data_IF_128961197332
#
_entry.id   IF_128961197332
#
_cell.length_a   1.000
_cell.length_b   1.000
_cell.length_c   1.000
_cell.angle_alpha   90.00
_cell.angle_beta   90.00
_cell.angle_gamma   90.00
#
_symmetry.space_group_name_H-M   'P 1'
#
loop_
_entity.id
_entity.type
_entity.pdbx_description
1 polymer ?
#
# COMPACT_ATOMS: atom_id res chain seq x y z
N UNK A 1 -38.75 30.01 8.42
CA UNK A 1 -38.54 28.17 7.59
C UNK A 1 -36.93 28.09 7.49
N UNK A 2 -35.76 28.18 8.47
CA UNK A 2 -34.45 28.01 7.91
C UNK A 2 -34.25 26.71 7.89
N UNK A 3 -33.95 25.79 6.41
CA UNK A 3 -33.53 24.89 5.69
C UNK A 3 -32.23 24.35 6.70
N UNK A 4 -32.13 24.10 7.58
CA UNK A 4 -30.79 22.81 8.11
C UNK A 4 -30.57 22.23 6.29
N UNK A 5 -29.42 23.28 5.56
CA UNK A 5 -28.77 22.09 4.94
C UNK A 5 -27.74 21.26 5.90
N UNK A 6 -28.27 19.54 5.44
CA UNK A 6 -27.73 19.21 5.73
C UNK A 6 -26.17 18.61 5.35
N UNK A 7 -25.17 19.12 5.89
CA UNK A 7 -23.95 18.96 5.80
C UNK A 7 -23.41 17.60 5.51
N UNK A 8 -22.98 17.05 4.14
CA UNK A 8 -22.99 15.60 4.02
C UNK A 8 -21.93 14.93 4.91
N UNK A 9 -22.32 13.84 5.42
CA UNK A 9 -21.46 13.35 6.42
C UNK A 9 -20.07 12.88 5.82
N UNK A 10 -19.27 13.22 6.19
CA UNK A 10 -17.38 12.92 5.84
C UNK A 10 -17.60 11.43 5.88
N UNK A 11 -16.55 11.32 4.52
CA UNK A 11 -16.40 9.54 4.44
C UNK A 11 -14.93 9.12 5.60
N UNK A 12 -15.32 8.36 6.02
CA UNK A 12 -14.61 7.54 6.35
C UNK A 12 -12.74 7.56 5.36
N UNK A 13 -12.01 7.09 5.91
CA UNK A 13 -10.80 7.15 4.19
C UNK A 13 -9.68 5.71 4.65
N UNK A 14 -9.77 4.62 4.35
CA UNK A 14 -8.98 3.53 4.62
C UNK A 14 -7.63 3.44 3.48
N UNK A 15 -6.73 3.48 3.36
CA UNK A 15 -5.65 3.29 2.22
C UNK A 15 -4.75 1.72 2.88
N UNK A 16 -5.07 0.67 2.14
CA UNK A 16 -4.36 -0.50 2.29
C UNK A 16 -3.38 -0.19 1.09
N UNK A 17 -1.90 -0.35 1.91
CA UNK A 17 -0.55 -0.54 1.03
C UNK A 17 -0.02 -1.45 0.88
N UNK A 18 0.98 -1.68 -0.14
CA UNK A 18 1.84 -2.83 -0.50
C UNK A 18 3.30 -2.30 -0.50
N UNK A 19 4.34 -3.10 -0.22
CA UNK A 19 5.48 -2.61 -0.47
C UNK A 19 5.87 -3.82 -1.85
N UNK A 20 6.50 -3.12 -2.83
CA UNK A 20 7.36 -3.87 -3.49
C UNK A 20 6.46 -4.67 -4.51
N UNK A 21 5.20 -4.33 -5.26
CA UNK A 21 3.81 -5.08 -6.08
C UNK A 21 3.94 -3.99 -7.39
N UNK A 22 4.47 -4.48 -8.45
CA UNK A 22 3.80 -4.30 -9.77
C UNK A 22 2.53 -4.61 -9.85
N UNK A 23 1.33 -4.39 -10.94
CA UNK A 23 0.32 -5.17 -11.27
C UNK A 23 0.12 -6.30 -11.48
N UNK A 24 0.47 -6.99 -10.49
CA UNK A 24 0.77 -8.42 -10.52
C UNK A 24 -0.45 -9.02 -9.72
N UNK A 25 -1.64 -8.33 -10.36
CA UNK A 25 -3.20 -8.72 -9.14
C UNK A 25 -4.29 -9.61 -10.48
N UNK A 26 -5.23 -10.27 -9.91
CA UNK A 26 -5.83 -11.05 -11.36
C UNK A 26 -6.67 -9.95 -12.49
N UNK A 27 -7.53 -8.91 -11.22
CA UNK A 27 -7.64 -7.93 -12.05
C UNK A 27 -6.79 -6.95 -12.75
N UNK A 28 -5.73 -6.92 -12.73
CA UNK A 28 -4.82 -6.45 -13.54
C UNK A 28 -4.87 -7.26 -15.01
N UNK A 29 -5.46 -8.57 -14.90
CA UNK A 29 -4.84 -9.44 -16.14
C UNK A 29 -4.01 -10.26 -15.65
N UNK A 30 -3.09 -10.66 -14.60
CA UNK A 30 -2.51 -11.71 -14.33
C UNK A 30 -2.53 -12.56 -14.33
N UNK A 31 -2.72 -13.78 -14.68
CA UNK A 31 -3.10 -15.54 -15.15
C UNK A 31 -2.43 -16.14 -13.77
N UNK A 32 -1.53 -15.24 -13.24
CA UNK A 32 -0.50 -16.18 -12.22
C UNK A 32 -0.88 -15.61 -10.57
N UNK A 33 -1.56 -14.72 -10.69
CA UNK A 33 -2.00 -13.68 -9.22
C UNK A 33 -3.38 -14.77 -9.10
N UNK A 34 -3.28 -15.08 -7.46
CA UNK A 34 -4.53 -15.58 -6.48
C UNK A 34 -4.63 -14.25 -5.35
N UNK A 35 -5.71 -13.23 -6.01
CA UNK A 35 -5.75 -12.39 -5.44
C UNK A 35 -7.13 -12.00 -5.19
N UNK A 36 -8.13 -12.53 -4.85
CA UNK A 36 -9.67 -12.80 -4.96
C UNK A 36 -10.33 -11.23 -4.20
N UNK A 37 -9.39 -10.96 -3.11
CA UNK A 37 -10.46 -10.01 -2.24
C UNK A 37 -9.92 -8.87 -2.90
N UNK A 38 -8.59 -8.27 -3.13
CA UNK A 38 -8.66 -7.37 -4.28
C UNK A 38 -9.35 -7.30 -5.30
N UNK A 39 -9.68 -8.13 -5.87
CA UNK A 39 -10.10 -8.19 -7.56
C UNK A 39 -11.71 -7.69 -7.02
N UNK A 40 -12.36 -8.92 -6.13
CA UNK A 40 -13.86 -8.25 -5.44
C UNK A 40 -13.67 -6.29 -5.73
N UNK A 41 -12.61 -6.36 -4.84
CA UNK A 41 -12.75 -4.48 -4.47
C UNK A 41 -12.63 -3.70 -5.84
N UNK A 42 -11.84 -4.22 -6.63
CA UNK A 42 -11.95 -3.71 -7.88
C UNK A 42 -13.15 -3.79 -9.08
N UNK A 43 -14.08 -4.63 -8.77
CA UNK A 43 -15.48 -4.92 -9.30
C UNK A 43 -16.18 -4.16 -8.61
N UNK A 44 -16.13 -3.64 -7.37
CA UNK A 44 -17.25 -3.20 -6.87
C UNK A 44 -16.70 -1.65 -6.85
N UNK A 45 -15.66 -1.15 -7.42
CA UNK A 45 -14.99 0.05 -7.36
C UNK A 45 -14.20 0.98 -8.65
N UNK A 46 -13.21 1.19 -8.59
CA UNK A 46 -12.50 1.69 -10.25
C UNK A 46 -10.96 1.11 -9.59
N UNK A 47 -11.06 0.26 -10.93
CA UNK A 47 -9.22 0.12 -11.26
C UNK A 47 -8.91 0.92 -12.31
N UNK A 48 -7.74 2.07 -11.86
CA UNK A 48 -6.55 2.34 -12.83
C UNK A 48 -5.54 2.05 -12.93
N UNK A 49 -5.67 2.20 -14.52
CA UNK A 49 -4.87 1.02 -15.39
C UNK A 49 -3.51 1.93 -15.95
N UNK A 50 -3.46 2.80 -15.58
CA UNK A 50 -2.19 4.01 -15.73
C UNK A 50 -2.03 4.58 -14.66
N UNK A 51 -1.36 4.14 -13.39
CA UNK A 51 -1.07 4.24 -12.03
C UNK A 51 0.62 4.32 -11.68
N UNK A 52 1.20 5.35 -11.76
CA UNK A 52 2.43 5.56 -11.36
C UNK A 52 3.11 6.28 -9.96
N UNK A 53 3.98 5.94 -9.83
CA UNK A 53 4.68 6.39 -8.44
C UNK A 53 5.74 7.45 -9.24
N UNK A 54 5.90 8.15 -8.01
CA UNK A 54 7.28 9.16 -8.31
C UNK A 54 8.42 8.49 -8.03
N UNK A 55 8.47 7.69 -8.11
CA UNK A 55 9.83 7.46 -7.87
C UNK A 55 10.02 5.50 -7.67
N UNK A 56 11.15 4.54 -8.43
CA UNK A 56 10.79 3.03 -7.60
C UNK A 56 11.48 2.36 -6.49
N UNK A 57 11.55 3.56 -5.63
CA UNK A 57 11.58 2.90 -4.40
C UNK A 57 11.31 3.34 -3.01
N UNK A 58 10.41 2.58 -1.99
CA UNK A 58 10.03 2.88 -1.17
C UNK A 58 10.18 4.70 -0.15
N UNK A 59 11.59 4.88 0.08
CA UNK A 59 11.61 6.17 0.75
C UNK A 59 11.44 7.49 0.33
N UNK A 60 11.76 7.91 -1.06
CA UNK A 60 11.46 9.11 -2.04
C UNK A 60 10.03 9.16 -2.04
N UNK A 61 9.57 7.82 -2.84
CA UNK A 61 8.00 7.42 -3.02
C UNK A 61 7.16 7.66 -1.58
N UNK A 62 7.05 7.19 -0.67
CA UNK A 62 6.62 7.64 0.65
C UNK A 62 6.65 9.13 0.83
N UNK A 63 7.88 9.85 0.91
CA UNK A 63 7.58 11.07 0.93
C UNK A 63 6.90 11.78 0.20
N UNK A 64 7.05 11.53 -1.21
CA UNK A 64 6.29 12.60 -2.06
C UNK A 64 4.56 12.25 -1.97
N UNK A 65 4.19 11.00 -1.33
CA UNK A 65 2.70 11.02 -1.16
C UNK A 65 2.57 11.15 -0.09
N UNK A 66 2.87 11.49 0.92
CA UNK A 66 2.34 12.52 2.11
C UNK A 66 2.48 13.14 2.17
N UNK A 67 3.45 13.69 1.30
CA UNK A 67 3.36 15.79 1.07
C UNK A 67 2.46 16.57 -0.19
N UNK A 68 2.24 15.32 -0.86
CA UNK A 68 1.74 15.34 -2.15
C UNK A 68 3.01 16.07 -3.28
N UNK A 69 3.88 16.27 -2.82
CA UNK A 69 5.05 16.69 -3.83
C UNK A 69 5.75 16.05 -4.40
N UNK A 70 6.49 16.49 -5.49
CA UNK A 70 7.81 15.61 -5.80
C UNK A 70 8.59 15.59 -5.02
N UNK A 71 9.46 14.11 -4.49
CA UNK A 71 10.73 14.21 -3.70
C UNK A 71 12.15 15.38 -3.98
N UNK A 72 12.14 15.31 -5.61
CA UNK A 72 13.07 16.12 -5.74
C UNK A 72 12.89 17.60 -5.76
N UNK A 73 11.92 18.11 -5.79
CA UNK A 73 11.14 19.76 -4.67
C UNK A 73 11.15 19.60 -3.86
N UNK A 74 11.02 18.94 -2.85
CA UNK A 74 11.79 18.82 -1.54
C UNK A 74 12.59 18.59 -0.75
N UNK A 75 13.62 17.97 -1.44
CA UNK A 75 14.81 17.17 -1.54
C UNK A 75 14.90 15.90 -0.47
N UNK A 76 13.80 15.18 -1.07
CA UNK A 76 13.57 13.67 -0.25
C UNK A 76 13.79 13.06 -0.79
N UNK A 77 14.87 13.12 -2.20
CA UNK A 77 14.72 12.07 -3.50
C UNK A 77 16.24 11.35 -2.91
N UNK A 78 16.78 11.58 -2.18
CA UNK A 78 17.56 10.02 -1.70
C UNK A 78 17.35 9.05 -0.61
N UNK A 79 17.87 7.89 -0.71
CA UNK A 79 17.09 6.88 0.33
C UNK A 79 18.19 7.24 1.42
N UNK A 80 17.28 7.32 2.44
CA UNK A 80 18.08 7.57 4.15
C UNK A 80 18.83 9.03 4.46
N UNK A 81 17.63 10.28 3.78
CA UNK A 81 18.32 11.21 3.82
C UNK A 81 16.96 11.86 5.14
N UNK A 82 17.87 13.17 5.24
CA UNK A 82 16.86 13.99 6.42
C UNK A 82 16.49 15.34 5.97
N UNK A 83 15.97 15.57 5.62
CA UNK A 83 15.74 16.99 4.67
C UNK A 83 14.66 17.89 5.51
N UNK A 84 14.59 19.17 5.48
CA UNK A 84 14.24 20.01 6.18
C UNK A 84 12.88 20.67 5.33
N UNK A 85 11.64 20.03 5.24
CA UNK A 85 10.58 20.20 4.66
C UNK A 85 10.66 22.17 4.73
N UNK A 86 10.14 22.44 3.89
CA UNK A 86 9.57 24.18 3.56
C UNK A 86 8.01 24.49 4.78
N UNK A 87 7.97 25.64 5.58
CA UNK A 87 7.48 26.01 6.65
C UNK A 87 5.86 26.22 6.80
N UNK A 88 5.86 26.14 5.07
CA UNK A 88 4.13 25.64 4.32
C UNK A 88 4.11 24.81 4.13
N UNK A 89 4.69 23.68 4.23
CA UNK A 89 4.45 22.25 3.68
C UNK A 89 4.05 21.14 4.32
N UNK A 90 3.39 20.76 4.73
CA UNK A 90 2.18 19.89 5.71
C UNK A 90 2.09 18.60 5.04
N UNK A 91 2.43 17.72 5.63
CA UNK A 91 1.98 16.38 5.21
C UNK A 91 0.34 15.99 5.44
N UNK A 92 -0.32 15.54 4.25
CA UNK A 92 -1.86 15.87 4.27
C UNK A 92 -2.41 15.17 5.48
N UNK A 93 -2.12 14.12 6.26
CA UNK A 93 -2.42 13.50 7.81
C UNK A 93 -2.96 14.88 8.52
N UNK A 94 -2.17 16.00 8.59
CA UNK A 94 -2.20 17.17 9.48
C UNK A 94 -3.35 17.93 9.07
N UNK A 95 -3.55 18.00 7.43
CA UNK A 95 -4.72 18.54 7.04
C UNK A 95 -6.27 17.86 7.19
N UNK A 96 -5.78 16.46 7.40
CA UNK A 96 -7.06 15.93 7.85
C UNK A 96 -7.55 15.79 9.27
N UNK A 97 -6.54 16.27 9.87
CA UNK A 97 -6.48 16.16 11.75
C UNK A 97 -7.32 17.89 12.14
N UNK A 98 -6.61 18.54 11.21
CA UNK A 98 -7.12 19.89 11.45
C UNK A 98 -8.61 20.29 11.08
N UNK A 99 -9.36 18.80 9.93
CA UNK A 99 -10.36 18.73 9.30
C UNK A 99 -11.29 17.90 10.47
N UNK A 100 -10.54 17.35 11.51
CA UNK A 100 -11.70 16.46 12.76
C UNK A 100 -11.26 15.12 12.29
N UNK A 101 -9.93 14.50 11.76
CA UNK A 101 -10.44 13.48 11.35
C UNK A 101 -9.37 12.78 12.57
N UNK A 102 -9.69 11.20 13.06
CA UNK A 102 -8.72 10.59 13.74
C UNK A 102 -7.56 9.95 12.58
N UNK A 103 -6.85 10.50 12.62
CA UNK A 103 -5.29 9.86 11.68
C UNK A 103 -4.50 9.01 12.22
N UNK A 104 -4.63 7.80 11.37
CA UNK A 104 -3.49 6.69 12.20
C UNK A 104 -2.64 6.08 10.79
N UNK A 105 -1.70 5.22 11.24
CA UNK A 105 -0.47 4.92 10.80
C UNK A 105 0.08 3.31 10.90
N UNK A 106 -0.28 2.31 10.87
CA UNK A 106 0.37 1.06 11.14
C UNK A 106 1.18 0.44 9.77
N UNK A 107 2.35 0.15 9.58
CA UNK A 107 3.43 1.12 10.57
C UNK A 107 4.43 1.59 10.21
N UNK A 108 4.63 1.82 8.73
CA UNK A 108 5.67 2.23 7.61
C UNK A 108 5.37 3.56 7.55
N UNK A 109 6.72 4.07 7.56
CA UNK A 109 6.48 5.88 7.13
C UNK A 109 7.64 5.92 6.22
N UNK A 110 8.98 5.99 6.31
CA UNK A 110 9.49 6.15 5.73
C UNK A 110 9.89 7.45 5.10
N UNK A 111 9.64 8.61 5.70
CA UNK A 111 9.60 9.72 4.78
C UNK A 111 10.39 10.95 4.62
N UNK A 112 11.51 10.76 4.76
CA UNK A 112 13.39 11.13 4.66
C UNK A 112 13.13 12.87 4.83
N UNK A 113 12.15 13.07 6.24
CA UNK A 113 12.53 14.48 6.63
C UNK A 113 12.23 14.04 8.19
N UNK A 114 12.93 14.79 9.22
CA UNK A 114 12.84 15.51 10.38
C UNK A 114 11.53 16.02 10.83
N UNK A 115 11.12 16.78 10.53
CA UNK A 115 9.81 17.40 10.82
C UNK A 115 9.19 17.36 9.47
N UNK A 116 7.64 17.84 9.85
CA UNK A 116 7.19 17.54 11.49
C UNK A 116 7.25 16.02 11.69
N UNK A 117 7.39 15.43 13.35
CA UNK A 117 7.83 14.54 14.01
C UNK A 117 6.48 13.58 13.68
N UNK A 118 6.75 11.82 13.72
CA UNK A 118 5.25 11.58 13.47
C UNK A 118 3.81 11.89 14.46
N UNK A 119 4.44 12.29 15.70
CA UNK A 119 3.35 13.07 16.61
C UNK A 119 2.73 14.11 16.27
N UNK A 120 3.22 14.67 15.34
CA UNK A 120 2.31 16.02 14.92
C UNK A 120 1.95 15.58 13.83
N UNK A 121 1.94 14.52 12.79
CA UNK A 121 1.79 14.03 11.73
C UNK A 121 -0.20 13.31 11.81
N UNK A 122 0.50 12.17 13.03
CA UNK A 122 -0.97 11.02 13.31
C UNK A 122 -1.15 11.58 14.67
N UNK A 123 -2.35 10.93 15.10
CA UNK A 123 -2.75 10.70 15.95
C UNK A 123 -2.46 9.00 16.60
N UNK A 124 -2.26 8.33 16.32
CA UNK A 124 -1.09 7.04 15.96
C UNK A 124 -0.47 6.95 15.20
N UNK A 125 0.93 6.21 15.13
CA UNK A 125 1.40 5.95 14.43
C UNK A 125 2.21 4.56 14.73
N UNK A 126 2.49 3.08 14.34
CA UNK A 126 2.99 2.36 14.78
C UNK A 126 2.29 1.29 14.46
N UNK A 127 2.36 0.15 14.98
CA UNK A 127 1.55 -1.35 15.08
C UNK A 127 0.54 -1.26 15.90
N UNK A 128 -0.03 -0.53 16.86
CA UNK A 128 -1.08 0.16 17.35
C UNK A 128 -2.04 1.23 16.63
N UNK A 129 -1.50 1.30 15.33
CA UNK A 129 -2.67 2.52 14.57
C UNK A 129 -3.66 1.91 14.09
N UNK A 130 -4.89 2.01 14.63
CA UNK A 130 -6.06 2.15 14.39
C UNK A 130 -6.97 2.56 14.38
N UNK A 131 -8.07 2.73 13.50
CA UNK A 131 -9.46 3.17 12.95
C UNK A 131 -10.25 3.17 14.35
N UNK A 132 -10.37 1.64 15.06
CA UNK A 132 -11.21 0.98 16.47
C UNK A 132 -10.16 2.15 17.82
N UNK A 133 -9.62 2.82 17.33
CA UNK A 133 -9.07 3.23 18.93
C UNK A 133 -9.42 4.85 19.17
N UNK A 134 -10.35 5.35 17.82
CA UNK A 134 -11.02 6.75 17.85
C UNK A 134 -11.38 6.94 19.25
N UNK A 135 -11.55 8.31 20.31
CA UNK A 135 -12.32 8.20 21.58
C UNK A 135 -13.81 7.75 20.83
N UNK A 136 -14.23 8.55 19.76
CA UNK A 136 -15.65 8.88 19.45
C UNK A 136 -15.95 7.83 18.51
N UNK A 137 -17.06 7.52 18.16
CA UNK A 137 -17.44 6.29 16.90
C UNK A 137 -17.54 7.23 15.75
N UNK A 138 -18.25 8.71 16.19
CA UNK A 138 -18.89 9.54 14.98
C UNK A 138 -18.02 10.42 14.29
N UNK A 139 -16.66 10.50 15.08
CA UNK A 139 -15.47 10.69 14.07
C UNK A 139 -15.30 10.17 13.07
N UNK A 140 -14.84 10.60 12.02
CA UNK A 140 -14.57 10.30 11.16
C UNK A 140 -12.79 9.74 11.10
N UNK A 141 -12.06 8.85 10.42
CA UNK A 141 -10.66 8.33 10.27
C UNK A 141 -10.08 8.50 9.13
N UNK A 142 -8.95 8.76 8.97
CA UNK A 142 -8.37 8.62 8.18
C UNK A 142 -6.90 7.47 8.90
N UNK A 143 -6.74 6.21 8.33
CA UNK A 143 -5.95 4.90 8.58
C UNK A 143 -5.76 4.49 7.87
N UNK A 144 -4.30 4.19 7.48
CA UNK A 144 -3.25 3.61 6.67
C UNK A 144 -2.91 2.12 7.20
N UNK A 145 -2.73 1.12 6.53
CA UNK A 145 -2.47 -0.15 7.04
C UNK A 145 -1.26 -0.58 5.28
N UNK A 146 -0.34 -1.20 5.96
CA UNK A 146 1.19 -1.14 5.31
C UNK A 146 1.56 -2.69 5.83
N UNK A 147 1.09 -3.31 4.31
CA UNK A 147 1.90 -4.78 4.85
C UNK A 147 2.96 -4.62 3.76
N UNK A 148 4.02 -4.97 4.65
CA UNK A 148 5.56 -5.65 4.79
C UNK A 148 5.83 -6.54 4.34
N UNK A 149 5.11 -7.28 4.04
CA UNK A 149 5.72 -8.79 3.39
C UNK A 149 6.02 -9.31 2.33
N UNK A 150 5.74 -8.22 0.78
CA UNK A 150 6.54 -8.25 -0.30
C UNK A 150 7.31 -7.15 -0.41
N UNK A 151 7.61 -7.04 0.54
CA UNK A 151 9.12 -6.40 0.82
C UNK A 151 9.98 -7.22 0.10
N UNK A 152 11.10 -6.69 -1.09
CA UNK A 152 12.19 -8.03 -1.70
C UNK A 152 12.86 -8.88 -0.60
N UNK A 153 13.30 -8.34 0.48
CA UNK A 153 12.91 -9.28 1.38
C UNK A 153 12.38 -10.84 1.95
N UNK A 154 11.34 -10.32 1.35
CA UNK A 154 10.26 -11.62 1.45
C UNK A 154 10.39 -12.73 0.49
N UNK A 155 11.10 -12.02 -0.99
CA UNK A 155 11.36 -12.77 -1.79
C UNK A 155 13.08 -13.92 -1.61
N UNK A 156 13.91 -12.77 -0.77
CA UNK A 156 15.65 -13.05 -0.79
C UNK A 156 15.40 -13.80 0.50
N UNK A 157 14.78 -13.97 1.64
CA UNK A 157 14.95 -14.27 2.93
C UNK A 157 13.84 -15.69 2.98
N UNK A 158 14.35 -17.04 3.28
CA UNK A 158 13.43 -18.03 3.38
C UNK A 158 13.10 -17.98 4.66
N UNK A 159 13.57 -17.45 6.25
CA UNK A 159 12.48 -17.28 7.27
C UNK A 159 11.77 -16.38 6.68
N UNK A 160 11.60 -15.36 6.36
CA UNK A 160 10.70 -14.04 6.23
C UNK A 160 9.21 -14.62 5.35
N UNK A 161 10.00 -14.91 3.87
CA UNK A 161 8.82 -15.91 3.27
C UNK A 161 8.11 -16.89 3.86
N UNK A 162 8.97 -18.12 4.56
CA UNK A 162 8.08 -18.83 5.41
C UNK A 162 7.24 -18.51 6.44
N UNK A 163 7.52 -17.33 6.83
CA UNK A 163 6.72 -16.45 8.21
C UNK A 163 5.37 -16.05 7.73
N UNK A 164 5.73 -15.03 6.17
CA UNK A 164 4.70 -14.37 5.66
C UNK A 164 3.48 -14.97 5.19
N UNK A 165 4.06 -16.49 4.43
CA UNK A 165 3.12 -17.44 3.62
C UNK A 165 2.67 -18.43 4.20
N UNK A 166 2.90 -18.94 5.45
CA UNK A 166 2.58 -20.11 6.84
C UNK A 166 0.83 -20.69 6.73
N UNK A 167 0.77 -19.43 6.58
CA UNK A 167 -1.16 -19.56 6.63
C UNK A 167 -1.64 -19.85 5.28
N UNK A 168 -0.82 -19.75 3.99
CA UNK A 168 -1.53 -20.16 2.62
C UNK A 168 -1.54 -21.64 2.56
N UNK A 169 -2.97 -22.06 2.44
CA UNK A 169 -3.65 -22.86 1.47
C UNK A 169 -2.72 -23.89 0.25
N UNK A 170 -2.88 -25.21 0.18
CA UNK A 170 -1.99 -25.98 -0.90
C UNK A 170 -2.28 -25.41 -2.23
N UNK A 171 -3.99 -24.93 -2.53
CA UNK A 171 -4.56 -24.43 -3.40
C UNK A 171 -3.81 -22.51 -3.81
N UNK A 172 -2.95 -22.09 -2.50
CA UNK A 172 -2.82 -21.16 -3.11
C UNK A 172 -1.28 -20.93 -2.99
N UNK A 173 -0.68 -22.15 -3.67
CA UNK A 173 0.62 -22.18 -3.63
C UNK A 173 0.75 -22.29 -4.99
N UNK A 174 1.89 -21.67 -5.37
CA UNK A 174 2.54 -21.55 -7.17
C UNK A 174 3.10 -22.55 -7.19
N UNK A 175 3.64 -23.13 -8.23
CA UNK A 175 4.82 -24.40 -8.42
C UNK A 175 5.16 -23.68 -9.59
N UNK A 176 6.90 -23.67 -9.16
CA UNK A 176 7.43 -22.58 -10.37
C UNK A 176 7.23 -23.07 -11.68
N UNK A 177 6.91 -24.40 -12.26
CA UNK A 177 7.29 -25.11 -13.36
C UNK A 177 5.73 -24.12 -14.09
N UNK A 178 4.62 -24.11 -13.77
CA UNK A 178 3.45 -23.30 -14.17
C UNK A 178 3.54 -22.01 -14.62
N UNK A 179 4.61 -21.08 -13.97
CA UNK A 179 4.47 -20.10 -14.26
C UNK A 179 5.26 -19.07 -15.71
N UNK A 180 4.40 -19.62 -16.37
CA UNK A 180 4.27 -19.29 -18.31
C UNK A 180 4.74 -18.29 -18.62
N UNK A 181 4.71 -17.06 -18.02
CA UNK A 181 4.83 -15.84 -18.23
C UNK A 181 5.86 -15.03 -17.62
N UNK A 182 7.42 -15.22 -17.63
CA UNK A 182 8.43 -14.20 -16.73
C UNK A 182 8.14 -12.84 -17.60
N UNK A 183 8.78 -11.91 -17.05
CA UNK A 183 9.40 -11.02 -18.14
C UNK A 183 9.96 -11.25 -18.91
N UNK A 184 10.41 -10.80 -20.15
CA UNK A 184 11.10 -11.39 -21.61
C UNK A 184 12.94 -11.11 -20.89
N UNK A 185 13.05 -10.55 -20.35
CA UNK A 185 14.25 -9.48 -19.84
C UNK A 185 14.78 -10.30 -18.34
N UNK A 186 14.17 -11.62 -18.16
CA UNK A 186 14.77 -12.38 -16.94
C UNK A 186 15.08 -13.81 -17.53
N UNK A 187 16.06 -14.38 -17.51
CA UNK A 187 16.72 -15.52 -17.86
C UNK A 187 15.47 -16.83 -17.14
N UNK A 188 15.01 -17.40 -18.35
CA UNK A 188 14.03 -18.76 -17.62
C UNK A 188 14.46 -20.09 -16.93
N UNK A 189 15.27 -19.56 -15.81
CA UNK A 189 16.36 -20.65 -15.21
C UNK A 189 15.37 -20.83 -13.76
N UNK A 190 15.41 -21.89 -12.85
CA UNK A 190 14.58 -22.32 -11.95
C UNK A 190 14.98 -21.58 -10.73
N UNK A 191 15.96 -20.81 -10.67
CA UNK A 191 16.29 -19.61 -9.85
C UNK A 191 14.89 -18.41 -9.83
N UNK A 192 15.01 -17.90 -11.07
CA UNK A 192 14.29 -17.24 -11.80
C UNK A 192 12.73 -17.61 -11.33
N UNK A 193 12.12 -18.92 -11.47
CA UNK A 193 11.17 -19.33 -11.07
C UNK A 193 11.02 -19.06 -9.94
N UNK A 194 11.45 -19.69 -9.44
CA UNK A 194 11.28 -19.58 -7.71
C UNK A 194 10.72 -18.50 -7.09
N UNK A 195 11.97 -17.69 -7.50
CA UNK A 195 11.99 -16.03 -7.12
C UNK A 195 10.50 -15.09 -7.35
N UNK A 196 9.98 -15.56 -8.81
CA UNK A 196 8.84 -15.72 -9.24
C UNK A 196 7.45 -16.12 -8.61
N UNK A 197 7.78 -17.29 -7.97
CA UNK A 197 6.96 -18.06 -7.01
C UNK A 197 6.31 -17.74 -6.20
N UNK A 198 7.84 -17.25 -5.13
CA UNK A 198 7.84 -16.47 -4.02
C UNK A 198 6.86 -15.31 -3.77
N UNK A 199 7.19 -14.12 -5.24
CA UNK A 199 6.30 -13.14 -5.22
C UNK A 199 4.77 -13.11 -5.69
N UNK A 200 4.46 -14.26 -6.08
CA UNK A 200 3.18 -14.48 -6.38
C UNK A 200 2.42 -15.11 -4.89
N UNK A 201 3.32 -15.73 -4.16
CA UNK A 201 2.56 -16.67 -2.66
C UNK A 201 2.42 -15.28 -1.55
N UNK A 202 3.94 -14.56 -1.72
CA UNK A 202 3.80 -13.22 -1.01
C UNK A 202 2.43 -12.04 -1.13
N UNK A 203 2.24 -12.29 -2.58
CA UNK A 203 0.94 -10.86 -2.87
C UNK A 203 0.12 -11.99 -2.50
N UNK A 204 -0.37 -13.27 -2.93
CA UNK A 204 -1.56 -13.84 -2.19
C UNK A 204 -1.82 -13.58 -0.64
N UNK A 205 -0.64 -14.07 -0.02
CA UNK A 205 -0.74 -13.66 1.17
C UNK A 205 -1.15 -11.60 1.52
N UNK A 206 -0.64 -11.05 1.09
CA UNK A 206 -1.24 -9.90 0.77
C UNK A 206 -2.88 -9.42 0.95
N UNK A 207 -2.92 -10.43 -0.29
CA UNK A 207 -4.82 -10.42 -0.56
C UNK A 207 -5.75 -10.54 0.48
N UNK A 208 -5.20 -11.98 0.95
CA UNK A 208 -5.80 -12.35 2.24
C UNK A 208 -5.70 -11.23 3.43
N UNK A 209 -4.76 -10.53 3.45
CA UNK A 209 -4.57 -9.58 4.64
C UNK A 209 -5.61 -8.47 4.23
N UNK A 210 -5.54 -8.05 3.42
CA UNK A 210 -5.97 -7.11 2.64
C UNK A 210 -7.95 -7.53 2.81
N UNK A 211 -7.58 -8.65 2.53
CA UNK A 211 -9.68 -9.22 2.78
C UNK A 211 -10.45 -8.70 4.56
N UNK A 212 -9.16 -9.53 5.23
CA UNK A 212 -9.57 -9.56 6.84
C UNK A 212 -9.60 -7.79 7.04
N UNK A 213 -8.68 -7.00 6.54
CA UNK A 213 -9.07 -5.38 7.17
C UNK A 213 -10.48 -4.82 5.95
N UNK A 214 -10.54 -5.40 5.25
CA UNK A 214 -12.56 -5.17 4.46
C UNK A 214 -13.40 -5.60 5.28
N UNK A 215 -13.05 -6.95 5.77
CA UNK A 215 -13.91 -7.71 6.25
C UNK A 215 -14.12 -7.36 8.24
N UNK A 216 -12.86 -6.52 8.18
CA UNK A 216 -13.01 -5.71 9.83
C UNK A 216 -14.11 -4.62 9.66
N UNK A 217 -14.07 -3.46 8.29
CA UNK A 217 -14.65 -2.34 8.19
C UNK A 217 -16.13 -2.88 8.37
N UNK A 218 -16.60 -4.28 7.45
CA UNK A 218 -18.06 -4.48 7.23
C UNK A 218 -18.71 -4.85 8.60
N UNK A 219 -17.82 -5.92 9.60
CA UNK A 219 -18.40 -6.10 10.83
C UNK A 219 -18.07 -4.85 11.89
N UNK A 220 -17.56 -3.73 11.44
CA UNK A 220 -17.87 -2.54 12.47
C UNK A 220 -19.02 -1.99 12.06
N UNK A 221 -19.69 -1.83 10.83
CA UNK A 221 -20.51 -1.53 10.10
C UNK A 221 -20.01 -0.18 9.63
N UNK A 222 -18.98 -0.20 8.73
CA UNK A 222 -17.68 1.16 8.59
C UNK A 222 -17.75 1.05 7.05
N UNK A 223 -18.25 -0.23 6.65
CA UNK A 223 -17.41 0.09 4.79
C UNK A 223 -18.12 1.03 3.95
N UNK A 224 -19.84 0.96 4.08
CA UNK A 224 -20.56 2.05 3.22
C UNK A 224 -20.18 3.47 3.60
N UNK A 225 -19.75 3.81 4.44
CA UNK A 225 -19.21 4.97 4.66
C UNK A 225 -17.57 5.18 4.41
N UNK A 226 -16.78 4.46 3.86
CA UNK A 226 -15.45 4.54 4.15
C UNK A 226 -15.13 4.20 2.44
N UNK A 227 -14.26 5.14 1.98
CA UNK A 227 -13.65 5.11 0.77
C UNK A 227 -12.37 4.29 1.20
N UNK A 228 -12.06 2.81 0.47
CA UNK A 228 -10.84 1.93 0.41
C UNK A 228 -10.19 2.21 -0.66
N UNK A 229 -8.72 2.69 -0.70
CA UNK A 229 -7.71 3.05 -2.04
C UNK A 229 -6.86 1.55 -1.31
N UNK A 230 -6.97 0.62 -2.08
CA UNK A 230 -5.37 -0.07 -2.45
C UNK A 230 -4.60 0.55 -3.22
N UNK A 231 -3.06 0.61 -2.88
CA UNK A 231 -1.91 0.94 -3.75
C UNK A 231 -0.90 0.62 -3.29
N UNK A 232 -0.02 0.33 -4.35
CA UNK A 232 1.54 -0.50 -3.76
C UNK A 232 2.51 0.96 -3.94
N UNK A 233 3.64 0.89 -3.26
CA UNK A 233 4.76 2.20 -3.33
C UNK A 233 5.40 2.23 -4.21
N UNK A 234 5.96 1.34 -5.13
CA UNK A 234 6.88 1.01 -6.20
C UNK A 234 6.58 -0.48 -6.54
N UNK A 235 7.11 -0.61 -7.88
CA UNK A 235 7.32 -1.99 -8.77
C UNK A 235 7.79 -2.88 -8.19
N UNK A 236 7.94 -4.70 -8.44
CA UNK A 236 8.58 -5.79 -7.63
C UNK A 236 9.87 -5.54 -7.43
N UNK A 237 9.98 -5.93 -6.14
CA UNK A 237 11.49 -6.42 -5.70
C UNK A 237 12.15 -7.13 -6.14
N UNK A 238 12.49 -7.21 -7.66
CA UNK A 238 12.95 -8.13 -8.52
C UNK A 238 13.82 -7.18 -9.24
N UNK A 239 15.11 -7.79 -9.96
CA UNK A 239 15.91 -6.87 -10.70
C UNK A 239 15.46 -6.41 -12.06
N UNK A 240 15.64 -4.70 -12.69
CA UNK A 240 15.34 -3.96 -13.31
C UNK A 240 13.74 -3.63 -13.17
N UNK A 241 13.05 -3.87 -11.53
CA UNK A 241 11.73 -3.31 -11.37
C UNK A 241 12.32 -1.85 -10.07
N UNK A 242 11.90 -2.35 -9.00
CA UNK A 242 12.56 -1.56 -7.54
C UNK A 242 14.29 -1.04 -7.73
N UNK A 243 13.93 0.40 -7.27
CA UNK A 243 15.15 1.45 -8.10
C UNK A 243 15.07 1.63 -9.62
N UNK A 244 14.43 1.43 -10.28
CA UNK A 244 14.24 1.57 -11.82
C UNK A 244 13.43 2.38 -12.28
N UNK A 245 13.35 3.46 -13.14
CA UNK A 245 12.63 4.10 -13.33
C UNK A 245 11.65 3.17 -14.41
N UNK A 246 11.97 1.89 -14.95
CA UNK A 246 11.00 1.64 -15.98
C UNK A 246 9.41 1.50 -15.78
N UNK A 247 8.23 0.94 -16.64
CA UNK A 247 7.19 0.81 -16.04
C UNK A 247 7.12 -0.32 -15.34
N UNK A 248 8.44 -1.14 -15.38
CA UNK A 248 8.05 -2.52 -14.07
C UNK A 248 8.49 -1.72 -12.84
N UNK A 249 9.45 -0.46 -12.52
CA UNK A 249 9.68 -0.11 -11.21
C UNK A 249 8.81 1.04 -10.78
N UNK A 250 7.90 1.41 -11.79
CA UNK A 250 7.00 2.63 -11.30
C UNK A 250 5.46 2.65 -11.82
N UNK A 251 5.20 1.48 -12.76
CA UNK A 251 3.79 1.32 -12.59
C UNK A 251 3.18 0.66 -11.49
N UNK A 252 2.18 0.82 -10.69
CA UNK A 252 1.53 0.15 -9.62
C UNK A 252 -0.01 -0.14 -9.88
N UNK A 253 -0.45 -1.08 -9.18
CA UNK A 253 -1.56 -1.29 -8.63
C UNK A 253 -2.30 -0.05 -8.11
N UNK A 254 -3.31 0.44 -8.39
CA UNK A 254 -4.21 1.25 -7.58
C UNK A 254 -5.91 0.92 -7.84
N UNK A 255 -6.52 1.03 -6.92
CA UNK A 255 -7.93 0.18 -6.66
C UNK A 255 -8.79 1.65 -5.79
N UNK A 256 -9.86 2.33 -5.78
CA UNK A 256 -10.77 3.15 -5.15
C UNK A 256 -11.88 2.23 -5.20
#
# INVERSE_FOLDING_TARGET
>A
MLSSVAMAEQPNIVWISCEDISPHLGCCGDPHAITPNLDKLAQEGTRYTNAFTTAGVCAPCRSAIITGMYQNSIGTHHMRCNATLPTWLKPFPVLLREAGYYCTNNSKTDYQFSKPEKKEIWNVSGGKGHWKNRSKKSQPFFAVFNFTGCHESGIASESKYKSVTEELLPSQRQNPKDLTTLPPYYPDTAITREDWKRNYELITAMDAWAGDLIQQLKDAGEYDKTIIMYWSDHGVGLPRAKRWLYDSGTHIPFII
#
